data_IF_696730369544
#
_entry.id   IF_696730369544
#
_cell.length_a   1.000
_cell.length_b   1.000
_cell.length_c   1.000
_cell.angle_alpha   90.00
_cell.angle_beta   90.00
_cell.angle_gamma   90.00
#
_symmetry.space_group_name_H-M   'P 1'
#
loop_
_entity.id
_entity.type
_entity.pdbx_description
1 polymer ?
#
# COMPACT_ATOMS: atom_id res chain seq x y z
N UNK A 1 -39.00 3.93 21.26
CA UNK A 1 -38.22 5.07 21.20
C UNK A 1 -37.59 5.09 22.24
N UNK A 2 -36.53 4.06 22.14
CA UNK A 2 -35.01 4.52 23.21
C UNK A 2 -33.98 4.35 22.41
N UNK A 3 -34.12 6.22 22.44
CA UNK A 3 -32.70 6.82 21.65
C UNK A 3 -32.17 6.36 22.65
N UNK A 4 -31.10 5.89 22.75
CA UNK A 4 -29.98 5.72 24.60
C UNK A 4 -29.13 6.30 23.12
N UNK A 5 -28.43 7.28 23.55
CA UNK A 5 -27.34 7.99 22.49
C UNK A 5 -26.35 6.35 22.38
N UNK A 6 -25.19 6.62 21.46
CA UNK A 6 -23.87 6.00 21.30
C UNK A 6 -23.11 6.23 22.51
N UNK A 7 -22.71 5.29 23.43
CA UNK A 7 -21.86 5.37 24.43
C UNK A 7 -20.70 5.81 24.19
N UNK A 8 -20.32 7.31 24.22
CA UNK A 8 -18.96 8.23 24.49
C UNK A 8 -18.01 6.89 24.82
N UNK A 9 -17.13 6.14 24.14
CA UNK A 9 -16.12 5.60 24.28
C UNK A 9 -15.07 5.78 25.76
N UNK A 10 -15.41 4.69 26.79
CA UNK A 10 -14.61 5.46 28.02
C UNK A 10 -13.73 4.92 28.25
N UNK A 11 -13.21 5.33 29.43
CA UNK A 11 -11.18 4.63 29.36
C UNK A 11 -11.49 3.39 29.36
N UNK A 12 -10.84 2.57 28.41
CA UNK A 12 -11.09 1.16 28.64
C UNK A 12 -10.79 0.44 29.99
N UNK A 13 -11.78 -0.66 30.31
CA UNK A 13 -11.66 -1.05 31.76
C UNK A 13 -10.83 -2.09 31.85
N UNK A 14 -10.06 -2.03 33.10
CA UNK A 14 -8.82 -2.83 33.41
C UNK A 14 -8.37 -4.14 33.06
N UNK A 15 -9.87 -5.00 32.90
CA UNK A 15 -9.71 -5.97 31.76
C UNK A 15 -9.90 -5.97 30.27
N UNK A 16 -10.19 -4.51 29.45
CA UNK A 16 -10.44 -4.63 28.37
C UNK A 16 -8.56 -3.93 28.11
N UNK A 17 -8.18 -3.38 28.75
CA UNK A 17 -6.58 -3.15 28.60
C UNK A 17 -5.67 -4.62 28.77
N UNK A 18 -6.09 -5.50 29.66
CA UNK A 18 -5.24 -6.92 29.75
C UNK A 18 -5.69 -7.63 28.45
N UNK A 19 -6.68 -7.42 27.80
CA UNK A 19 -7.23 -8.02 26.99
C UNK A 19 -6.87 -7.68 25.70
N UNK A 20 -6.31 -6.51 25.23
CA UNK A 20 -5.60 -5.70 24.39
C UNK A 20 -4.19 -6.02 24.38
N UNK A 21 -4.08 -6.38 26.06
CA UNK A 21 -2.10 -6.22 25.90
C UNK A 21 -2.11 -7.50 25.75
N UNK A 22 -2.66 -8.93 25.93
CA UNK A 22 -2.23 -10.18 25.63
C UNK A 22 -2.97 -10.52 24.16
N UNK A 23 -3.90 -9.60 23.25
CA UNK A 23 -4.05 -9.71 21.99
C UNK A 23 -2.85 -9.22 21.27
N UNK A 24 -1.99 -8.05 22.00
CA UNK A 24 -0.82 -7.45 21.26
C UNK A 24 0.56 -8.64 21.67
N UNK A 25 0.28 -9.16 22.97
CA UNK A 25 1.59 -10.15 22.92
C UNK A 25 1.54 -11.68 21.91
N UNK A 26 0.46 -11.99 21.70
CA UNK A 26 -0.10 -12.95 20.61
C UNK A 26 0.66 -12.74 19.49
N UNK A 27 -0.04 -11.45 19.04
CA UNK A 27 0.17 -10.77 17.87
C UNK A 27 1.77 -11.01 18.01
N UNK A 28 2.39 -10.50 18.48
CA UNK A 28 3.84 -10.29 18.61
C UNK A 28 4.78 -11.74 18.13
N UNK A 29 3.92 -12.72 19.29
CA UNK A 29 4.15 -13.80 19.32
C UNK A 29 4.39 -14.52 17.78
N UNK A 30 3.36 -14.25 17.11
CA UNK A 30 2.88 -15.02 16.15
C UNK A 30 3.76 -14.15 15.07
N UNK A 31 3.98 -12.98 15.04
CA UNK A 31 4.82 -12.10 13.73
C UNK A 31 6.48 -12.55 14.70
N UNK A 32 6.87 -13.08 15.54
CA UNK A 32 8.09 -13.42 16.06
C UNK A 32 8.35 -14.81 15.49
N UNK A 33 7.50 -15.78 15.57
CA UNK A 33 7.38 -17.29 14.61
C UNK A 33 7.62 -17.00 13.51
N UNK A 34 6.51 -15.96 12.77
CA UNK A 34 7.33 -16.23 11.31
C UNK A 34 8.17 -15.39 10.99
N UNK A 35 8.86 -14.49 11.47
CA UNK A 35 10.14 -14.20 11.61
C UNK A 35 11.40 -15.38 11.55
N UNK A 36 11.39 -16.02 12.58
CA UNK A 36 12.39 -17.34 13.16
C UNK A 36 12.11 -18.21 11.93
N UNK A 37 10.92 -18.52 11.27
CA UNK A 37 10.74 -19.52 10.07
C UNK A 37 11.39 -18.94 9.05
N UNK A 38 11.43 -17.89 8.69
CA UNK A 38 11.87 -17.03 7.49
C UNK A 38 13.81 -16.91 7.93
N UNK A 39 14.04 -16.98 9.25
CA UNK A 39 15.21 -16.65 9.34
C UNK A 39 16.09 -17.77 9.20
N UNK A 40 15.42 -19.18 10.00
CA UNK A 40 15.98 -20.77 9.48
C UNK A 40 15.86 -20.95 8.27
N UNK A 41 14.69 -20.86 7.50
CA UNK A 41 15.14 -20.90 5.56
C UNK A 41 16.51 -19.79 5.23
N UNK A 42 16.69 -18.74 5.31
CA UNK A 42 17.64 -17.67 4.78
C UNK A 42 18.95 -18.26 5.34
N UNK A 43 19.26 -18.74 6.60
CA UNK A 43 20.39 -19.48 7.10
C UNK A 43 20.70 -20.48 6.56
N UNK A 44 20.07 -21.13 5.77
CA UNK A 44 20.13 -22.32 4.99
C UNK A 44 21.44 -22.44 4.25
N UNK A 45 22.46 -23.41 4.11
CA UNK A 45 23.23 -23.28 3.47
C UNK A 45 23.01 -23.62 1.91
N UNK A 46 23.02 -22.77 0.66
CA UNK A 46 22.73 -22.98 -0.72
C UNK A 46 23.21 -23.85 -1.33
N UNK A 47 21.72 -25.43 -1.54
CA UNK A 47 22.19 -26.69 -1.93
C UNK A 47 22.04 -26.56 -3.03
N UNK A 48 22.22 -27.82 -3.38
CA UNK A 48 21.52 -28.08 -5.70
C UNK A 48 20.84 -27.91 -5.75
N UNK A 49 19.91 -26.99 -6.82
CA UNK A 49 19.35 -26.75 -7.02
C UNK A 49 17.98 -27.95 -7.38
N UNK A 50 16.94 -28.14 -6.26
CA UNK A 50 16.19 -29.38 -7.14
C UNK A 50 15.07 -28.82 -8.37
N UNK A 51 14.79 -29.98 -8.58
CA UNK A 51 14.34 -30.06 -10.84
C UNK A 51 13.14 -29.90 -10.38
N UNK A 52 12.35 -29.83 -8.94
CA UNK A 52 10.40 -30.15 -8.77
C UNK A 52 10.47 -29.85 -7.32
N UNK A 53 9.43 -28.84 -7.54
CA UNK A 53 8.41 -28.73 -5.90
C UNK A 53 7.38 -29.53 -5.59
N UNK A 54 7.09 -29.87 -4.25
CA UNK A 54 5.85 -30.32 -4.08
C UNK A 54 5.10 -29.20 -3.59
N UNK A 55 3.55 -29.12 -3.48
CA UNK A 55 2.84 -28.53 -2.16
C UNK A 55 3.04 -29.46 -1.06
N UNK A 56 3.61 -29.33 -0.55
CA UNK A 56 3.61 -29.81 1.09
C UNK A 56 3.79 -28.31 1.91
N UNK A 57 3.22 -28.65 3.12
CA UNK A 57 2.88 -27.32 4.15
C UNK A 57 4.12 -26.48 4.49
N UNK A 58 5.09 -26.62 4.44
CA UNK A 58 6.43 -26.04 4.69
C UNK A 58 6.96 -25.31 3.47
N UNK A 59 6.55 -25.56 2.37
CA UNK A 59 6.89 -24.91 0.64
C UNK A 59 6.02 -24.11 0.62
N UNK A 60 4.45 -24.44 0.87
CA UNK A 60 3.23 -23.28 0.58
C UNK A 60 4.07 -22.39 2.08
N UNK A 61 4.18 -22.37 3.05
CA UNK A 61 4.59 -21.56 4.15
C UNK A 61 5.66 -20.74 3.76
N UNK A 62 6.58 -21.12 3.00
CA UNK A 62 7.50 -20.63 2.50
C UNK A 62 7.11 -19.47 1.47
N UNK A 63 6.54 -19.69 0.83
CA UNK A 63 5.73 -19.25 -0.73
C UNK A 63 4.74 -17.61 -0.09
N UNK A 64 4.20 -18.09 1.10
CA UNK A 64 3.36 -16.74 1.41
C UNK A 64 4.29 -16.01 2.10
N UNK A 65 5.34 -16.62 3.37
CA UNK A 65 5.70 -15.87 3.91
C UNK A 65 7.08 -14.84 3.13
N UNK A 66 7.49 -15.53 1.79
CA UNK A 66 8.01 -15.08 1.00
C UNK A 66 7.37 -13.66 0.13
N UNK A 67 6.21 -14.25 -0.41
CA UNK A 67 5.16 -13.22 -0.53
C UNK A 67 4.71 -12.08 0.22
N UNK A 68 4.40 -11.88 1.31
CA UNK A 68 4.35 -11.08 2.56
C UNK A 68 5.60 -10.01 2.54
N UNK A 69 6.68 -10.44 2.15
CA UNK A 69 8.08 -9.60 1.81
C UNK A 69 8.41 -8.69 0.73
N UNK A 70 7.36 -8.96 0.04
CA UNK A 70 7.09 -8.55 -2.00
C UNK A 70 8.28 -8.94 -2.54
N UNK A 71 9.03 -10.25 -2.34
CA UNK A 71 9.75 -10.72 -2.62
C UNK A 71 9.16 -11.17 -4.35
N UNK A 72 10.05 -10.94 -5.59
CA UNK A 72 10.13 -11.49 -6.71
C UNK A 72 10.09 -13.43 -6.66
N UNK A 73 9.50 -13.56 -7.71
CA UNK A 73 9.99 -15.27 -8.11
C UNK A 73 10.93 -15.81 -7.97
N UNK A 74 12.02 -14.75 -8.72
CA UNK A 74 13.20 -15.30 -8.86
C UNK A 74 14.16 -14.68 -7.31
N UNK A 75 13.69 -13.86 -6.72
CA UNK A 75 13.94 -14.69 -5.27
C UNK A 75 13.88 -15.29 -4.42
N UNK A 76 12.52 -15.87 -4.23
CA UNK A 76 11.75 -17.25 -4.20
C UNK A 76 12.06 -18.32 -4.59
N UNK A 77 12.42 -18.59 -5.73
CA UNK A 77 13.23 -19.45 -6.40
C UNK A 77 14.62 -19.84 -6.00
N UNK A 78 15.62 -19.04 -5.35
CA UNK A 78 16.88 -19.06 -5.07
C UNK A 78 16.51 -19.32 -3.54
N UNK A 79 15.56 -19.04 -2.69
CA UNK A 79 15.52 -19.43 -1.36
C UNK A 79 14.77 -21.05 -1.24
N UNK A 80 14.21 -21.22 -2.00
CA UNK A 80 13.87 -22.65 -2.17
C UNK A 80 14.37 -23.74 -3.19
N UNK A 81 15.43 -23.45 -3.43
CA UNK A 81 16.41 -23.73 -4.25
C UNK A 81 16.19 -24.43 -5.70
N UNK A 82 15.85 -23.67 -6.46
CA UNK A 82 15.11 -24.09 -7.96
C UNK A 82 15.09 -22.77 -8.67
N UNK A 83 14.95 -23.13 -9.70
CA UNK A 83 15.12 -22.36 -10.99
C UNK A 83 13.32 -21.79 -11.06
N UNK A 84 13.79 -19.90 -11.50
CA UNK A 84 12.68 -19.20 -11.75
C UNK A 84 11.32 -20.02 -12.35
N UNK A 85 12.23 -21.18 -13.80
CA UNK A 85 11.24 -21.58 -14.86
C UNK A 85 10.19 -22.38 -13.96
N UNK A 86 11.05 -23.34 -12.86
CA UNK A 86 10.48 -24.31 -12.08
C UNK A 86 9.39 -23.63 -11.30
N UNK A 87 9.63 -22.60 -10.77
CA UNK A 87 8.48 -22.01 -9.78
C UNK A 87 7.69 -21.62 -10.48
N UNK A 88 8.13 -20.93 -11.17
CA UNK A 88 6.66 -20.13 -12.61
C UNK A 88 5.65 -21.94 -12.63
N UNK A 89 6.24 -22.99 -13.68
CA UNK A 89 5.75 -24.10 -13.86
C UNK A 89 4.47 -24.60 -12.32
N UNK A 90 5.28 -24.83 -11.33
CA UNK A 90 5.19 -25.28 -9.96
C UNK A 90 4.01 -24.33 -9.69
N UNK A 91 3.21 -22.86 -9.91
CA UNK A 91 2.68 -22.10 -9.25
C UNK A 91 1.41 -22.19 -10.75
N UNK A 92 1.95 -22.64 -11.55
CA UNK A 92 0.66 -23.03 -12.78
C UNK A 92 0.23 -24.55 -12.48
N UNK A 93 0.73 -25.36 -12.16
CA UNK A 93 0.26 -26.88 -11.87
C UNK A 93 -0.66 -26.58 -10.71
N UNK A 94 0.22 -26.09 -9.88
CA UNK A 94 -0.48 -26.12 -8.52
C UNK A 94 -1.35 -24.91 -7.70
N UNK A 95 -3.02 -25.16 -8.09
CA UNK A 95 -3.56 -23.68 -7.53
C UNK A 95 -3.68 -23.60 -6.24
N UNK A 96 -3.32 -24.23 -5.26
CA UNK A 96 -2.69 -24.18 -3.72
C UNK A 96 -1.47 -23.22 -3.49
N UNK A 97 -0.66 -23.69 -4.43
CA UNK A 97 0.36 -22.27 -4.27
C UNK A 97 0.90 -21.63 -5.15
N UNK A 98 -0.08 -21.22 -5.98
CA UNK A 98 -0.58 -19.92 -6.62
C UNK A 98 -1.49 -19.44 -5.65
N UNK A 99 -2.43 -19.61 -4.92
CA UNK A 99 -3.09 -18.99 -3.95
C UNK A 99 -2.46 -18.57 -2.46
N UNK A 100 -1.61 -19.19 -2.08
CA UNK A 100 -0.51 -19.05 -1.06
C UNK A 100 0.09 -17.68 -1.55
N UNK A 101 1.19 -17.99 -3.00
CA UNK A 101 1.93 -16.60 -3.35
C UNK A 101 0.63 -15.40 -3.15
N UNK A 102 -0.57 -15.70 -3.68
CA UNK A 102 -1.62 -14.53 -4.23
C UNK A 102 -1.80 -13.76 -2.75
N UNK A 103 -2.49 -14.69 -1.81
CA UNK A 103 -2.60 -14.51 -0.60
C UNK A 103 -2.37 -13.20 0.24
N UNK A 104 -0.44 -13.86 -0.19
CA UNK A 104 1.07 -13.33 0.76
C UNK A 104 0.96 -12.12 0.15
N UNK A 105 0.80 -11.79 -1.18
CA UNK A 105 0.93 -10.22 -1.81
C UNK A 105 -0.02 -9.45 -1.15
N UNK A 106 -1.29 -10.15 -1.31
CA UNK A 106 -2.68 -9.13 -1.08
C UNK A 106 -2.56 -9.05 0.56
N UNK A 107 -1.76 -9.58 1.81
CA UNK A 107 -1.97 -9.46 3.11
C UNK A 107 -0.28 -8.32 3.09
N UNK A 108 0.67 -8.80 1.99
CA UNK A 108 2.14 -7.43 2.02
C UNK A 108 1.13 -5.96 1.86
N UNK A 109 0.34 -5.83 1.36
CA UNK A 109 -0.55 -4.94 0.48
C UNK A 109 -1.07 -4.04 1.80
N UNK A 110 -2.23 -4.92 2.71
CA UNK A 110 -2.76 -4.48 3.16
C UNK A 110 -1.63 -4.21 4.77
N UNK A 111 -0.31 -5.00 4.89
CA UNK A 111 0.07 -5.00 5.95
C UNK A 111 1.42 -3.34 5.55
N UNK A 112 1.36 -3.30 4.56
CA UNK A 112 2.03 -1.71 4.19
C UNK A 112 1.03 -0.86 4.23
N UNK A 113 -0.04 -0.75 3.51
CA UNK A 113 -1.12 0.15 4.39
C UNK A 113 -1.47 0.70 5.24
N UNK A 114 -1.39 -0.32 6.87
CA UNK A 114 -1.19 -0.48 8.05
C UNK A 114 -0.10 0.64 8.19
N UNK A 115 1.41 0.27 7.52
CA UNK A 115 2.85 1.01 8.27
C UNK A 115 2.40 2.24 7.49
N UNK A 116 1.99 2.94 6.78
CA UNK A 116 1.81 4.25 5.79
C UNK A 116 0.81 4.83 6.73
N UNK A 117 -0.02 4.78 7.75
CA UNK A 117 -0.71 5.25 8.40
C UNK A 117 -0.54 5.43 9.50
N UNK A 118 0.44 4.70 9.86
CA UNK A 118 1.23 4.80 11.32
C UNK A 118 2.76 5.20 10.84
N UNK A 119 2.80 5.62 9.96
CA UNK A 119 4.32 6.15 9.36
C UNK A 119 3.93 7.92 8.93
N UNK A 120 2.93 7.98 8.58
CA UNK A 120 2.41 9.65 7.74
C UNK A 120 3.18 10.74 8.10
N UNK A 121 3.81 10.76 9.15
CA UNK A 121 4.42 12.01 9.59
C UNK A 121 5.98 12.01 9.72
N UNK A 122 6.40 10.54 10.14
CA UNK A 122 7.57 10.09 10.08
C UNK A 122 8.47 9.97 8.87
N UNK A 123 8.23 9.62 7.91
CA UNK A 123 8.96 9.40 6.64
C UNK A 123 7.82 9.29 5.64
N UNK A 124 7.29 10.36 4.68
CA UNK A 124 6.72 10.60 3.78
C UNK A 124 7.01 10.19 2.74
N UNK A 125 8.41 10.64 2.65
CA UNK A 125 8.95 9.95 0.82
C UNK A 125 9.07 9.10 0.79
N UNK A 126 9.64 8.54 2.18
CA UNK A 126 9.20 6.81 2.04
C UNK A 126 8.17 5.69 2.00
N UNK A 127 7.14 6.55 2.76
CA UNK A 127 5.66 5.53 2.64
C UNK A 127 5.20 6.24 1.20
N UNK A 128 5.32 7.03 0.56
CA UNK A 128 5.07 7.75 -1.01
C UNK A 128 5.58 6.53 -2.29
N UNK A 129 6.94 6.88 -1.65
CA UNK A 129 7.48 5.75 -2.73
C UNK A 129 7.16 3.84 -3.23
N UNK A 130 7.14 3.64 -1.87
CA UNK A 130 6.10 2.43 -1.33
C UNK A 130 5.12 2.28 -1.50
N UNK A 131 3.99 2.91 -1.43
CA UNK A 131 2.74 3.46 -2.10
C UNK A 131 2.60 3.16 -3.46
N UNK A 132 3.43 3.89 -4.24
CA UNK A 132 3.11 4.21 -5.80
C UNK A 132 3.52 2.58 -6.25
N UNK A 133 4.82 2.51 -5.87
CA UNK A 133 5.76 0.96 -6.62
C UNK A 133 4.83 -0.27 -6.07
N UNK A 134 4.11 -0.39 -4.95
CA UNK A 134 3.04 -1.27 -4.46
C UNK A 134 1.88 -1.15 -4.79
N UNK A 135 0.74 -0.22 -4.30
CA UNK A 135 -0.35 0.11 -4.06
C UNK A 135 -1.31 0.50 -4.77
N UNK A 136 -0.35 0.89 -5.81
CA UNK A 136 -0.73 1.81 -7.27
C UNK A 136 -0.94 3.18 -6.62
N UNK A 137 -1.20 3.93 -6.01
CA UNK A 137 -1.03 4.80 -5.47
C UNK A 137 -0.71 6.00 -6.81
N UNK A 138 -1.00 6.91 -7.05
CA UNK A 138 -0.85 8.29 -7.87
C UNK A 138 -0.71 9.75 -7.62
N UNK A 139 0.34 10.63 -7.89
CA UNK A 139 -0.21 11.78 -7.70
C UNK A 139 -1.19 12.23 -8.62
N UNK A 140 -2.36 13.00 -8.09
CA UNK A 140 -3.20 13.73 -8.91
C UNK A 140 -2.31 15.42 -9.30
N UNK A 141 -1.92 15.68 -10.55
CA UNK A 141 -1.30 16.91 -11.07
C UNK A 141 -2.75 17.63 -12.13
N UNK A 142 -3.20 18.40 -11.13
CA UNK A 142 -4.26 19.35 -11.50
C UNK A 142 -3.43 20.38 -12.45
N UNK A 143 -3.35 20.77 -13.45
CA UNK A 143 -2.33 21.48 -14.24
C UNK A 143 -3.49 22.47 -14.40
N UNK A 144 -3.38 23.15 -13.89
CA UNK A 144 -4.37 24.72 -14.24
C UNK A 144 -3.47 25.33 -15.72
N UNK A 145 -3.85 25.03 -16.93
CA UNK A 145 -3.04 25.62 -17.76
C UNK A 145 -3.51 27.39 -18.47
N UNK A 146 -3.52 27.92 -17.64
CA UNK A 146 -3.87 29.35 -17.52
C UNK A 146 -3.13 29.87 -19.24
N UNK A 147 -3.57 29.76 -20.10
CA UNK A 147 -3.11 30.22 -21.42
C UNK A 147 -3.06 31.30 -21.54
N UNK A 148 -2.32 32.06 -21.17
CA UNK A 148 -2.33 34.02 -21.29
C UNK A 148 -1.39 33.53 -22.67
N UNK A 149 -2.34 33.57 -24.12
CA UNK A 149 -2.06 33.71 -25.86
C UNK A 149 -1.40 35.73 -25.42
N UNK A 150 -0.48 35.69 -25.56
CA UNK A 150 0.18 36.95 -25.89
C UNK A 150 -0.32 37.73 -27.02
N UNK A 151 -1.30 39.06 -27.39
CA UNK A 151 -2.05 39.70 -28.62
C UNK A 151 -1.46 39.66 -29.50
N UNK A 152 0.35 39.19 -29.69
CA UNK A 152 0.47 39.43 -30.85
C UNK A 152 0.62 38.13 -31.79
N UNK A 153 0.12 36.98 -30.99
CA UNK A 153 -0.30 35.61 -31.53
C UNK A 153 -1.71 35.16 -31.77
N UNK A 154 -2.48 36.40 -31.49
CA UNK A 154 -4.21 36.44 -31.79
C UNK A 154 -4.77 36.84 -33.15
N UNK A 155 -5.67 36.21 -33.64
CA UNK A 155 -6.00 36.49 -34.84
C UNK A 155 -7.02 37.97 -34.63
N UNK A 156 -6.95 38.67 -35.40
CA UNK A 156 -7.92 40.29 -35.90
C UNK A 156 -9.16 39.78 -35.11
N UNK A 157 -9.72 38.58 -35.47
CA UNK A 157 -11.11 38.41 -34.96
C UNK A 157 -11.28 38.07 -33.55
N UNK A 158 -10.57 36.88 -33.19
CA UNK A 158 -10.35 37.16 -31.67
C UNK A 158 -9.90 38.41 -30.75
N UNK A 159 -9.08 39.32 -31.33
CA UNK A 159 -8.95 40.45 -30.84
C UNK A 159 -10.02 41.70 -30.76
N UNK A 160 -10.85 41.28 -31.85
CA UNK A 160 -12.10 41.88 -31.67
C UNK A 160 -12.98 41.66 -31.12
N UNK A 161 -13.20 40.12 -30.36
CA UNK A 161 -13.99 39.58 -29.83
C UNK A 161 -13.90 39.58 -28.54
N UNK A 162 -12.61 39.86 -28.02
CA UNK A 162 -11.97 40.37 -26.46
C UNK A 162 -12.26 41.83 -26.46
N UNK A 163 -11.75 42.98 -27.74
CA UNK A 163 -12.25 44.31 -27.46
C UNK A 163 -14.24 44.48 -27.19
N UNK A 164 -14.77 43.89 -27.56
CA UNK A 164 -16.46 43.59 -27.65
C UNK A 164 -16.79 42.87 -26.42
N UNK A 165 -16.02 42.09 -25.32
CA UNK A 165 -16.16 41.82 -24.24
C UNK A 165 -16.46 42.86 -23.08
N UNK A 166 -17.47 43.33 -22.47
CA UNK A 166 -17.66 44.29 -21.64
C UNK A 166 -16.38 44.31 -20.66
N UNK A 167 -16.09 45.01 -19.77
CA UNK A 167 -15.26 44.18 -18.51
C UNK A 167 -15.69 43.47 -17.35
N UNK A 168 -15.06 42.57 -16.97
CA UNK A 168 -15.64 42.11 -15.75
C UNK A 168 -15.95 42.99 -14.51
N UNK A 169 -17.24 43.41 -14.21
CA UNK A 169 -17.03 44.34 -13.07
C UNK A 169 -15.53 44.10 -11.96
N UNK A 170 -15.74 44.76 -10.81
CA UNK A 170 -14.35 44.37 -10.34
C UNK A 170 -14.56 43.30 -9.49
N UNK A 171 -14.66 42.40 -8.98
CA UNK A 171 -14.66 41.08 -7.76
C UNK A 171 -14.53 42.26 -6.41
N UNK A 172 -16.02 42.31 -6.13
CA UNK A 172 -15.50 43.04 -4.49
C UNK A 172 -14.90 41.75 -3.55
N UNK A 173 -13.96 42.60 -2.95
CA UNK A 173 -13.47 41.33 -1.70
C UNK A 173 -14.48 41.13 -0.94
N UNK A 174 -14.52 39.49 -0.54
CA UNK A 174 -15.53 39.17 0.16
C UNK A 174 -15.28 40.16 1.73
N UNK A 175 -16.24 40.92 2.26
CA UNK A 175 -16.32 41.05 3.53
C UNK A 175 -16.08 40.06 4.88
N UNK A 176 -15.28 40.40 5.04
CA UNK A 176 -14.70 39.50 6.44
C UNK A 176 -15.70 39.43 7.85
N UNK A 177 -16.53 38.53 7.76
CA UNK A 177 -17.19 38.81 8.64
C UNK A 177 -16.43 38.09 9.77
N UNK A 178 -16.38 39.05 10.62
CA UNK A 178 -16.26 39.07 12.34
C UNK A 178 -16.97 38.22 13.20
N UNK A 179 -16.12 36.75 13.77
CA UNK A 179 -17.07 35.76 14.24
C UNK A 179 -16.72 36.69 15.80
N UNK A 180 -17.17 36.90 16.26
CA UNK A 180 -17.31 37.79 17.61
C UNK A 180 -17.79 36.29 18.65
#
# INVERSE_FOLDING_TARGET
MTDLPPRRRGRPTNEEKAAREAAAKAAAEKDAEEGAFLDEILSAPVQARKTKLQPDEDTLRALSELAKLFCTQEEAAGVLGVSRRTLVSFLSEHEVARDAWDDGQQRAKVSLRRKQMALADKNAPASIFLGKNYLGQKDENHTNLNVKTEAAQMTEEQLLEIAARAPAAPRTPPKKESVH
#
